data_IF_251625144326
#
_entry.id   IF_251625144326
#
_cell.length_a   1.000
_cell.length_b   1.000
_cell.length_c   1.000
_cell.angle_alpha   90.00
_cell.angle_beta   90.00
_cell.angle_gamma   90.00
#
_symmetry.space_group_name_H-M   'P 1'
#
loop_
_entity.id
_entity.type
_entity.pdbx_description
1 polymer ?
#
# COMPACT_ATOMS: atom_id res chain seq x y z
N UNK A 1 -34.39 -8.94 4.00
CA UNK A 1 -33.10 -8.64 5.35
C UNK A 1 -32.69 -7.54 4.57
N UNK A 2 -32.49 -6.78 3.62
CA UNK A 2 -32.63 -5.39 3.21
C UNK A 2 -33.11 -4.25 4.04
N UNK A 3 -34.88 -4.50 3.61
CA UNK A 3 -36.01 -3.95 4.12
C UNK A 3 -35.67 -3.91 5.86
N UNK A 4 -35.42 -4.77 6.36
CA UNK A 4 -35.05 -4.95 7.89
C UNK A 4 -33.95 -3.91 8.25
N UNK A 5 -32.93 -4.08 7.54
CA UNK A 5 -31.75 -2.97 7.71
C UNK A 5 -31.98 -1.94 7.76
N UNK A 6 -32.74 -1.17 6.50
CA UNK A 6 -32.88 0.28 6.81
C UNK A 6 -34.16 0.65 7.97
N UNK A 7 -34.78 -0.43 8.19
CA UNK A 7 -36.05 -0.10 9.07
C UNK A 7 -35.26 0.31 10.59
N UNK A 8 -33.91 -0.83 10.51
CA UNK A 8 -33.24 -0.57 11.75
C UNK A 8 -32.22 -0.16 11.71
N UNK A 9 -32.22 0.77 10.99
CA UNK A 9 -31.03 1.98 10.66
C UNK A 9 -31.82 3.07 10.99
N UNK A 10 -32.87 3.19 10.24
CA UNK A 10 -33.84 4.45 10.59
C UNK A 10 -33.93 4.63 12.42
N UNK A 11 -34.55 3.28 13.04
CA UNK A 11 -34.61 3.39 14.27
C UNK A 11 -33.62 3.97 15.27
N UNK A 12 -32.48 3.30 14.59
CA UNK A 12 -31.02 3.51 15.35
C UNK A 12 -30.53 5.04 15.43
N UNK A 13 -31.08 6.02 14.60
CA UNK A 13 -30.55 7.10 14.29
C UNK A 13 -31.58 8.13 14.69
N UNK A 14 -33.12 7.85 14.91
CA UNK A 14 -33.82 8.11 15.63
C UNK A 14 -33.47 8.00 17.08
N UNK A 15 -32.77 6.97 17.62
CA UNK A 15 -32.50 7.10 19.08
C UNK A 15 -31.32 7.63 19.49
N UNK A 16 -30.31 8.07 18.55
CA UNK A 16 -28.73 8.52 18.66
C UNK A 16 -29.55 10.04 18.26
N UNK A 17 -28.77 10.72 19.79
CA UNK A 17 -28.30 12.04 19.89
C UNK A 17 -27.50 12.04 19.21
N UNK A 18 -27.38 13.11 17.72
CA UNK A 18 -26.59 13.39 16.86
C UNK A 18 -25.68 14.17 17.59
N UNK A 19 -25.65 14.92 18.53
CA UNK A 19 -24.95 15.96 18.97
C UNK A 19 -23.70 15.34 19.97
N UNK A 20 -23.57 13.84 20.23
CA UNK A 20 -22.88 13.25 21.37
C UNK A 20 -22.22 12.31 20.60
N UNK A 21 -20.86 12.55 21.00
CA UNK A 21 -19.82 11.40 20.16
C UNK A 21 -20.02 10.09 21.01
N UNK A 22 -20.49 9.36 20.48
CA UNK A 22 -21.10 8.22 21.27
C UNK A 22 -20.42 6.94 21.57
N UNK A 23 -20.33 6.78 22.67
CA UNK A 23 -19.34 5.39 22.45
C UNK A 23 -19.65 3.84 21.68
N UNK A 24 -18.60 2.82 21.22
CA UNK A 24 -19.32 1.97 20.87
C UNK A 24 -20.36 1.07 21.78
N UNK A 25 -19.61 0.83 23.16
CA UNK A 25 -20.60 0.20 24.04
C UNK A 25 -22.16 0.90 23.63
N UNK A 26 -22.03 2.36 23.41
CA UNK A 26 -23.68 2.63 23.53
C UNK A 26 -24.16 2.49 22.64
N UNK A 27 -23.70 2.85 21.74
CA UNK A 27 -24.01 2.37 19.75
C UNK A 27 -24.01 0.86 19.95
N UNK A 28 -23.60 -0.59 20.41
CA UNK A 28 -23.56 -1.35 20.73
C UNK A 28 -25.29 -1.35 21.09
N UNK A 29 -25.30 -0.68 22.26
CA UNK A 29 -26.69 -1.13 23.41
C UNK A 29 -28.12 -0.60 22.43
N UNK A 30 -28.07 0.49 21.77
CA UNK A 30 -28.85 1.55 21.32
C UNK A 30 -29.56 -0.25 20.04
N UNK A 31 -28.47 -0.01 18.82
CA UNK A 31 -28.56 -1.62 18.27
C UNK A 31 -29.04 -2.42 18.56
N UNK A 32 -28.34 -3.04 19.93
CA UNK A 32 -29.36 -4.03 20.82
C UNK A 32 -30.60 -4.38 20.71
N UNK A 33 -31.38 -2.57 21.33
CA UNK A 33 -32.66 -1.98 21.97
C UNK A 33 -33.62 -2.02 20.73
N UNK A 34 -33.31 -1.83 19.54
CA UNK A 34 -33.76 -1.60 18.43
C UNK A 34 -33.99 -2.90 17.72
N UNK A 35 -33.34 -3.99 17.69
CA UNK A 35 -33.22 -5.33 17.06
C UNK A 35 -33.92 -5.84 18.05
N UNK A 36 -34.14 -5.85 19.26
CA UNK A 36 -35.15 -6.35 20.43
C UNK A 36 -36.57 -5.95 19.87
N UNK A 37 -36.54 -4.46 19.88
CA UNK A 37 -37.95 -4.53 19.88
C UNK A 37 -38.55 -4.80 18.31
N UNK A 38 -38.19 -4.82 16.88
CA UNK A 38 -38.49 -5.18 16.20
C UNK A 38 -38.71 -6.61 15.99
N UNK A 39 -37.82 -7.50 16.83
CA UNK A 39 -37.95 -9.19 17.30
C UNK A 39 -39.24 -9.76 17.93
N UNK A 40 -40.01 -8.67 18.34
CA UNK A 40 -40.99 -8.98 19.34
C UNK A 40 -42.34 -8.60 18.38
N UNK A 41 -41.82 -8.25 17.08
CA UNK A 41 -42.80 -8.67 15.83
C UNK A 41 -42.46 -9.46 14.58
N UNK A 42 -41.28 -9.53 14.43
CA UNK A 42 -40.56 -10.03 13.50
C UNK A 42 -40.09 -11.23 13.67
N UNK A 43 -39.79 -12.30 13.61
CA UNK A 43 -39.02 -13.29 13.98
C UNK A 43 -37.37 -13.62 13.25
N UNK A 44 -36.26 -13.19 14.19
CA UNK A 44 -35.38 -13.39 13.64
C UNK A 44 -34.40 -14.11 14.47
N UNK A 45 -34.16 -15.10 13.20
CA UNK A 45 -33.04 -15.68 14.05
C UNK A 45 -31.69 -15.43 14.51
N UNK A 46 -31.16 -16.30 15.71
CA UNK A 46 -29.94 -15.50 16.55
C UNK A 46 -28.66 -14.89 15.25
N UNK A 47 -28.49 -15.81 14.56
CA UNK A 47 -27.40 -15.68 13.50
C UNK A 47 -27.72 -13.77 12.85
N UNK A 48 -29.08 -13.71 12.03
CA UNK A 48 -29.50 -12.37 11.60
C UNK A 48 -29.08 -11.64 12.27
N UNK A 49 -30.12 -11.69 13.86
CA UNK A 49 -29.11 -10.58 14.76
C UNK A 49 -27.76 -10.46 15.13
N UNK A 50 -27.07 -11.19 14.75
CA UNK A 50 -25.25 -11.05 14.80
C UNK A 50 -25.13 -10.39 13.25
N UNK A 51 -25.43 -11.14 12.43
CA UNK A 51 -24.91 -9.93 11.37
C UNK A 51 -25.91 -8.49 11.03
N UNK A 52 -27.24 -8.49 11.33
CA UNK A 52 -27.35 -7.31 11.21
C UNK A 52 -26.85 -6.10 12.71
N UNK A 53 -26.52 -6.38 13.60
CA UNK A 53 -25.93 -6.01 14.69
C UNK A 53 -24.10 -5.19 14.05
N UNK A 54 -23.82 -5.92 13.40
CA UNK A 54 -22.40 -5.85 12.99
C UNK A 54 -22.75 -5.01 11.75
N UNK A 55 -23.68 -5.19 10.88
CA UNK A 55 -23.91 -4.59 9.52
C UNK A 55 -24.22 -2.68 9.98
N UNK A 56 -24.82 -2.71 11.09
CA UNK A 56 -25.76 -1.20 11.54
C UNK A 56 -24.62 -0.40 11.95
N UNK A 57 -23.78 -1.14 12.97
CA UNK A 57 -22.40 -0.94 13.58
C UNK A 57 -21.51 -0.53 12.40
N UNK A 58 -21.14 -1.26 11.61
CA UNK A 58 -20.32 -1.09 10.11
C UNK A 58 -20.46 0.21 9.65
N UNK A 59 -21.82 0.64 9.15
CA UNK A 59 -22.45 1.29 8.41
C UNK A 59 -22.62 2.51 9.52
N UNK A 60 -22.44 2.98 10.69
CA UNK A 60 -22.58 4.13 11.47
C UNK A 60 -21.18 4.62 11.64
N UNK A 61 -20.23 3.77 12.28
CA UNK A 61 -19.05 3.88 13.01
C UNK A 61 -18.65 3.67 11.91
N UNK A 62 -18.50 2.44 11.17
CA UNK A 62 -17.07 2.53 10.19
C UNK A 62 -17.08 2.61 8.81
N UNK A 63 -16.31 1.75 7.84
CA UNK A 63 -16.61 1.97 6.65
C UNK A 63 -17.78 1.13 5.62
N UNK A 64 -18.93 0.62 6.41
CA UNK A 64 -20.05 0.22 5.77
C UNK A 64 -19.88 -0.77 5.20
N UNK A 65 -20.43 -1.69 3.89
CA UNK A 65 -19.76 -2.56 3.06
C UNK A 65 -18.86 -2.93 2.99
N UNK A 66 -17.85 -1.78 2.91
CA UNK A 66 -16.44 -2.29 2.80
C UNK A 66 -15.63 -2.29 4.12
N UNK A 67 -16.01 -2.97 5.31
CA UNK A 67 -15.22 -2.99 6.20
C UNK A 67 -15.54 -4.73 6.28
N UNK A 68 -16.69 -5.44 5.04
CA UNK A 68 -16.55 -6.70 5.36
C UNK A 68 -14.95 -7.30 4.32
N UNK A 69 -14.81 -6.49 3.03
CA UNK A 69 -13.77 -6.49 2.85
C UNK A 69 -12.30 -6.56 2.73
N UNK A 70 -12.38 -5.50 3.52
CA UNK A 70 -10.89 -5.10 4.63
C UNK A 70 -11.15 -6.22 5.63
N UNK A 71 -11.51 -6.93 6.19
CA UNK A 71 -11.57 -7.48 7.53
C UNK A 71 -11.58 -9.23 6.28
N UNK A 72 -11.53 -9.52 5.10
CA UNK A 72 -11.31 -11.20 4.19
C UNK A 72 -9.90 -10.80 3.65
N UNK A 73 -9.04 -11.28 4.41
CA UNK A 73 -7.31 -11.81 4.19
C UNK A 73 -7.10 -12.20 2.58
N UNK A 74 -8.13 -12.85 2.05
CA UNK A 74 -7.56 -13.44 0.87
C UNK A 74 -8.22 -12.25 -0.36
N UNK A 75 -8.48 -11.23 0.05
CA UNK A 75 -8.78 -10.06 -1.26
C UNK A 75 -7.09 -9.21 -0.82
N UNK A 76 -7.04 -9.04 -1.81
CA UNK A 76 -5.68 -8.05 -2.09
C UNK A 76 -6.00 -7.12 -2.74
N UNK A 77 -7.18 -6.73 -3.06
CA UNK A 77 -7.35 -4.80 -4.02
C UNK A 77 -9.04 -5.27 -4.30
N UNK A 78 -9.45 -3.50 -3.75
CA UNK A 78 -10.57 -3.47 -3.85
C UNK A 78 -11.14 -2.72 -4.84
N UNK A 79 -12.06 -2.29 -5.47
CA UNK A 79 -12.04 -1.56 -6.91
C UNK A 79 -13.43 -1.32 -6.76
N UNK A 80 -13.37 0.39 -6.41
CA UNK A 80 -14.92 0.95 -6.24
C UNK A 80 -15.45 1.55 -7.95
N UNK A 81 -15.92 1.34 -8.89
CA UNK A 81 -16.26 2.28 -9.38
C UNK A 81 -17.48 2.90 -9.61
N UNK A 82 -18.14 3.61 -9.41
CA UNK A 82 -19.28 3.60 -8.84
C UNK A 82 -20.07 3.39 -7.83
N UNK A 83 -21.32 3.58 -7.15
CA UNK A 83 -21.68 3.04 -5.92
C UNK A 83 -22.49 1.82 -6.33
N UNK A 84 -22.45 1.44 -7.41
CA UNK A 84 -23.00 0.17 -7.76
C UNK A 84 -22.09 -1.04 -8.48
N UNK A 85 -20.54 -0.65 -8.46
CA UNK A 85 -20.21 -1.50 -9.08
C UNK A 85 -18.48 -1.95 -8.82
N UNK A 86 -18.75 -2.69 -7.75
CA UNK A 86 -17.71 -3.32 -6.60
C UNK A 86 -16.68 -4.54 -7.18
N UNK A 87 -15.48 -4.36 -7.83
CA UNK A 87 -14.76 -5.52 -7.58
C UNK A 87 -13.86 -6.07 -6.82
N UNK A 88 -13.42 -6.75 -6.28
CA UNK A 88 -12.31 -7.26 -5.60
C UNK A 88 -11.27 -8.71 -6.36
N UNK A 89 -10.24 -8.17 -5.91
CA UNK A 89 -9.38 -9.40 -6.65
C UNK A 89 -8.74 -10.16 -5.34
N UNK A 90 -9.26 -11.73 -5.56
CA UNK A 90 -8.74 -12.55 -4.59
C UNK A 90 -7.76 -13.17 -5.52
N UNK A 91 -6.46 -14.14 -5.00
CA UNK A 91 -5.92 -15.00 -5.88
C UNK A 91 -5.21 -14.70 -7.46
N UNK A 92 -5.15 -13.73 -7.43
CA UNK A 92 -5.00 -13.02 -8.44
C UNK A 92 -6.27 -13.10 -9.92
N UNK A 93 -7.42 -12.92 -9.19
CA UNK A 93 -8.70 -12.70 -9.97
C UNK A 93 -9.53 -11.51 -9.65
N UNK A 94 -9.44 -10.74 -10.69
CA UNK A 94 -10.81 -10.06 -10.21
C UNK A 94 -12.00 -10.58 -11.07
N UNK A 95 -12.54 -10.25 -10.03
CA UNK A 95 -14.39 -10.53 -9.71
C UNK A 95 -15.55 -9.59 -9.61
N UNK A 96 -16.58 -9.18 -10.02
CA UNK A 96 -18.01 -8.39 -9.39
C UNK A 96 -18.16 -8.94 -8.18
N UNK A 97 -18.02 -7.86 -7.09
CA UNK A 97 -18.97 -8.48 -5.73
C UNK A 97 -20.47 -8.08 -5.89
N UNK A 98 -20.88 -8.98 -5.26
CA UNK A 98 -23.16 -8.68 -5.30
C UNK A 98 -23.06 -7.75 -4.45
N UNK A 99 -22.56 -6.80 -3.57
CA UNK A 99 -23.14 -5.41 -2.64
C UNK A 99 -23.08 -4.32 -3.58
N UNK A 100 -23.17 -3.72 -3.16
CA UNK A 100 -23.41 -2.19 -3.74
C UNK A 100 -23.64 -1.63 -2.64
N UNK A 101 -23.38 0.23 -2.65
CA UNK A 101 -23.81 1.10 -2.04
C UNK A 101 -25.15 1.78 -2.06
N UNK A 102 -25.46 1.88 -0.73
CA UNK A 102 -27.40 2.46 -1.00
C UNK A 102 -27.65 3.72 -2.15
N UNK A 103 -26.16 4.52 -2.25
CA UNK A 103 -26.46 5.94 -3.07
C UNK A 103 -24.97 6.68 -3.13
N UNK A 104 -25.13 6.89 -4.37
CA UNK A 104 -23.44 8.09 -4.67
C UNK A 104 -23.07 8.47 -3.42
N UNK A 105 -24.04 9.50 -2.91
CA UNK A 105 -23.98 10.72 -1.79
C UNK A 105 -23.33 9.60 -0.59
N UNK A 106 -23.64 8.11 -0.61
CA UNK A 106 -23.34 7.66 0.89
C UNK A 106 -21.72 7.26 0.54
N UNK A 107 -21.62 6.69 -1.10
CA UNK A 107 -20.05 6.66 -1.22
C UNK A 107 -19.03 8.00 -1.07
N UNK A 108 -19.70 9.08 -1.40
CA UNK A 108 -18.91 10.18 -0.92
C UNK A 108 -18.21 10.25 0.38
N UNK A 109 -19.84 10.08 1.11
CA UNK A 109 -19.69 10.31 2.67
C UNK A 109 -18.38 9.29 3.23
N UNK A 110 -18.39 7.69 2.39
CA UNK A 110 -17.72 6.99 2.99
C UNK A 110 -15.58 7.53 2.22
N UNK A 111 -15.99 7.79 1.09
CA UNK A 111 -14.41 8.95 0.83
C UNK A 111 -14.15 9.77 1.84
N UNK A 112 -15.01 10.81 2.31
CA UNK A 112 -14.45 11.50 2.87
C UNK A 112 -13.78 11.26 4.08
N UNK A 113 -14.97 10.32 4.98
CA UNK A 113 -14.59 9.58 6.44
C UNK A 113 -12.89 9.46 6.04
N UNK A 114 -13.01 8.44 4.65
CA UNK A 114 -11.59 7.56 4.70
C UNK A 114 -10.20 8.57 4.75
N UNK A 115 -10.52 9.73 4.13
CA UNK A 115 -9.52 11.08 3.48
C UNK A 115 -9.48 11.54 5.10
N UNK A 116 -10.61 12.04 5.92
CA UNK A 116 -10.41 12.68 7.17
C UNK A 116 -9.79 11.93 8.26
N UNK A 117 -10.14 10.46 8.56
CA UNK A 117 -9.30 9.01 8.90
C UNK A 117 -7.46 9.75 9.08
N UNK A 118 -6.74 10.12 7.89
CA UNK A 118 -5.86 10.50 7.60
C UNK A 118 -5.74 11.81 7.76
N UNK A 119 -6.29 12.79 8.35
CA UNK A 119 -6.12 14.03 8.00
C UNK A 119 -6.24 15.01 6.88
N UNK A 120 -6.72 14.35 5.87
CA UNK A 120 -7.31 14.75 4.89
C UNK A 120 -8.16 15.47 4.22
N UNK A 121 -8.61 16.11 3.25
CA UNK A 121 -9.86 16.57 2.72
C UNK A 121 -9.73 16.09 1.33
N UNK A 122 -11.26 15.29 1.13
CA UNK A 122 -11.61 15.39 -0.24
C UNK A 122 -12.80 15.82 -0.69
N UNK A 123 -12.93 16.61 -1.72
CA UNK A 123 -13.90 17.50 -2.22
C UNK A 123 -13.99 17.90 -3.74
N UNK A 124 -14.67 18.67 -4.48
CA UNK A 124 -15.04 19.03 -5.89
C UNK A 124 -13.28 20.35 -6.31
N UNK A 125 -12.89 20.58 -5.37
CA UNK A 125 -12.03 21.45 -5.11
C UNK A 125 -10.64 20.78 -4.84
N UNK A 126 -10.72 19.72 -4.54
CA UNK A 126 -9.47 18.43 -4.31
C UNK A 126 -10.06 17.33 -4.58
N UNK A 127 -10.47 16.80 -6.12
CA UNK A 127 -11.18 15.72 -6.12
C UNK A 127 -10.54 14.59 -6.55
N UNK A 128 -9.17 14.28 -5.74
CA UNK A 128 -8.04 13.39 -6.00
C UNK A 128 -7.24 13.03 -5.15
N UNK A 129 -7.52 12.41 -4.03
CA UNK A 129 -6.82 12.14 -2.71
C UNK A 129 -5.89 10.60 -2.63
N UNK A 130 -4.29 10.34 -2.61
CA UNK A 130 -4.26 8.94 -2.72
C UNK A 130 -3.64 9.00 -0.63
N UNK A 131 -4.29 8.28 0.08
CA UNK A 131 -4.23 8.25 1.62
C UNK A 131 -4.25 6.55 2.16
N UNK A 132 -3.88 6.07 3.47
CA UNK A 132 -3.69 4.92 3.88
C UNK A 132 -4.91 4.83 4.91
N UNK A 133 -5.38 3.36 5.02
CA UNK A 133 -6.10 3.45 6.00
C UNK A 133 -5.00 2.83 7.42
N UNK A 134 -5.61 2.56 8.68
CA UNK A 134 -4.81 2.38 9.89
C UNK A 134 -4.04 1.18 9.74
N UNK A 135 -4.47 -0.10 8.75
CA UNK A 135 -4.19 -1.13 8.59
C UNK A 135 -2.62 -1.00 7.73
N UNK A 136 -2.60 0.02 7.02
CA UNK A 136 -1.22 0.49 6.17
C UNK A 136 -1.80 0.35 4.59
N UNK A 137 -2.88 -0.03 4.48
CA UNK A 137 -3.47 -0.63 2.67
C UNK A 137 -3.72 0.77 2.48
N UNK A 138 -3.37 0.99 1.47
CA UNK A 138 -3.22 2.12 -0.04
C UNK A 138 -4.67 2.54 -0.37
N UNK A 139 -5.59 3.59 -0.01
CA UNK A 139 -6.65 3.95 -0.79
C UNK A 139 -6.25 5.12 -2.03
N UNK A 140 -6.28 5.27 -2.58
CA UNK A 140 -6.64 5.95 -4.26
C UNK A 140 -7.74 6.41 -4.39
N UNK A 141 -8.40 7.54 -4.13
CA UNK A 141 -10.28 8.62 -3.98
C UNK A 141 -10.01 9.07 -5.36
N UNK A 142 -11.04 9.03 -6.46
CA UNK A 142 -11.23 10.12 -6.83
C UNK A 142 -12.63 10.51 -7.33
N UNK A 143 -13.13 11.77 -7.01
CA UNK A 143 -14.56 12.11 -6.79
C UNK A 143 -14.52 13.33 -8.14
N UNK A 144 -16.10 13.57 -8.36
CA UNK A 144 -16.35 15.14 -8.93
C UNK A 144 -16.13 16.07 -9.20
N UNK A 145 -15.62 16.85 -10.07
CA UNK A 145 -15.58 16.16 -11.63
C UNK A 145 -14.70 15.30 -12.08
N UNK A 146 -13.96 15.00 -11.50
CA UNK A 146 -12.91 13.85 -12.48
C UNK A 146 -13.50 12.42 -13.34
N UNK A 147 -14.23 12.35 -11.45
CA UNK A 147 -14.91 11.04 -12.24
C UNK A 147 -16.22 11.07 -12.30
N UNK A 148 -16.14 10.71 -14.13
CA UNK A 148 -17.60 11.41 -14.49
C UNK A 148 -19.11 10.47 -14.28
N UNK A 149 -18.79 8.87 -14.43
CA UNK A 149 -19.87 8.28 -13.39
C UNK A 149 -19.78 8.21 -11.65
N UNK A 150 -19.42 8.84 -11.09
CA UNK A 150 -19.66 8.69 -9.55
C UNK A 150 -18.31 8.84 -9.33
N UNK A 151 -17.91 8.95 -7.30
CA UNK A 151 -16.82 8.46 -7.06
C UNK A 151 -16.29 6.99 -7.27
N UNK A 152 -14.83 7.02 -7.52
CA UNK A 152 -14.11 6.00 -7.61
C UNK A 152 -12.84 5.91 -6.60
N UNK A 153 -12.99 5.04 -5.61
CA UNK A 153 -12.17 4.16 -4.57
C UNK A 153 -11.45 3.45 -5.00
N UNK A 154 -10.00 3.12 -5.05
CA UNK A 154 -9.05 2.23 -5.24
C UNK A 154 -8.67 1.63 -3.79
N UNK A 155 -8.53 0.39 -3.48
CA UNK A 155 -8.20 0.07 -2.01
C UNK A 155 -6.90 -1.13 -2.11
N UNK A 156 -5.77 -0.98 -2.47
CA UNK A 156 -4.71 -2.12 -2.16
C UNK A 156 -4.29 -2.13 -0.73
N UNK A 157 -4.95 -3.41 -0.23
CA UNK A 157 -4.93 -4.13 1.05
C UNK A 157 -3.02 -4.29 1.36
N UNK A 158 -2.88 -3.73 2.28
CA UNK A 158 -1.40 -4.23 3.29
C UNK A 158 -1.81 -5.56 3.78
N UNK A 159 -0.31 -6.05 3.36
CA UNK A 159 -0.33 -7.84 4.26
C UNK A 159 0.47 -7.62 5.17
N UNK A 160 0.30 -7.66 6.42
CA UNK A 160 0.77 -8.09 7.74
C UNK A 160 1.85 -9.05 7.84
N UNK A 161 1.82 -10.32 7.11
CA UNK A 161 3.12 -11.47 6.90
C UNK A 161 3.54 -11.11 5.68
N UNK A 162 4.78 -10.43 5.84
CA UNK A 162 5.71 -10.68 4.45
C UNK A 162 5.73 -11.63 4.10
N UNK A 163 5.57 -12.40 2.73
CA UNK A 163 6.78 -13.33 2.21
C UNK A 163 8.04 -13.48 2.23
N UNK A 164 8.29 -14.53 2.91
CA UNK A 164 9.69 -14.74 3.54
C UNK A 164 10.19 -15.50 1.84
N UNK A 165 11.92 -16.12 2.06
CA UNK A 165 12.26 -16.30 0.78
C UNK A 165 11.72 -18.39 0.72
N UNK A 166 11.68 -18.69 2.21
CA UNK A 166 11.13 -19.99 2.36
C UNK A 166 9.59 -19.85 1.81
N UNK A 167 8.90 -19.39 2.24
CA UNK A 167 7.71 -19.33 1.62
C UNK A 167 7.61 -19.02 -0.10
N UNK A 168 8.71 -18.34 -0.62
CA UNK A 168 8.91 -18.25 -2.13
C UNK A 168 9.40 -19.61 -2.70
N UNK A 169 10.60 -20.02 -1.72
CA UNK A 169 10.50 -21.51 -2.83
C UNK A 169 9.73 -22.22 -2.75
N UNK A 170 8.76 -22.72 -1.03
CA UNK A 170 7.41 -23.54 -1.00
C UNK A 170 6.60 -23.07 -2.28
N UNK A 171 6.40 -21.70 -2.72
CA UNK A 171 5.58 -21.42 -4.06
C UNK A 171 6.04 -21.86 -5.51
N UNK A 172 7.48 -22.36 -5.59
CA UNK A 172 8.21 -22.56 -6.77
C UNK A 172 8.65 -21.39 -7.27
N UNK A 173 8.41 -20.28 -6.82
CA UNK A 173 8.87 -19.16 -7.44
C UNK A 173 10.29 -18.39 -7.82
N UNK A 174 11.20 -19.46 -6.36
CA UNK A 174 12.88 -19.54 -6.89
C UNK A 174 13.42 -20.66 -6.29
N UNK A 175 14.53 -21.13 -6.56
CA UNK A 175 15.13 -22.39 -6.31
C UNK A 175 15.94 -22.22 -4.86
N UNK A 176 16.15 -23.73 -4.49
CA UNK A 176 16.56 -23.71 -2.72
C UNK A 176 18.23 -22.65 -3.41
N UNK A 177 18.63 -23.41 -4.36
CA UNK A 177 19.74 -22.92 -4.69
C UNK A 177 20.25 -21.35 -5.26
N UNK A 178 19.29 -20.76 -5.73
CA UNK A 178 19.66 -19.48 -6.26
C UNK A 178 18.99 -18.95 -4.98
N UNK A 179 17.94 -19.11 -4.00
CA UNK A 179 18.07 -18.69 -2.79
C UNK A 179 19.34 -18.28 -1.86
N UNK A 180 20.21 -19.53 -2.12
CA UNK A 180 21.52 -19.92 -1.17
C UNK A 180 22.45 -18.69 -1.83
N UNK A 181 22.03 -18.79 -3.24
CA UNK A 181 23.14 -17.58 -3.60
C UNK A 181 23.04 -16.45 -3.42
N UNK A 182 21.46 -16.11 -3.33
CA UNK A 182 21.02 -14.31 -3.05
C UNK A 182 21.47 -14.36 -1.40
N UNK A 183 21.48 -15.30 -0.62
CA UNK A 183 21.61 -14.91 0.69
C UNK A 183 23.20 -14.50 0.84
N UNK A 184 24.08 -15.06 -0.02
CA UNK A 184 25.40 -14.97 -0.35
C UNK A 184 26.01 -13.66 -0.54
N UNK A 185 24.98 -13.34 -1.82
CA UNK A 185 25.02 -11.85 -2.64
C UNK A 185 25.01 -10.60 -1.64
N UNK A 186 23.70 -10.92 -0.72
CA UNK A 186 23.43 -10.01 0.14
C UNK A 186 24.35 -9.86 1.49
N UNK A 187 24.89 -11.13 1.74
CA UNK A 187 25.89 -11.06 3.16
C UNK A 187 27.58 -10.46 2.99
N UNK A 188 27.65 -10.76 1.43
CA UNK A 188 29.01 -9.86 0.69
C UNK A 188 28.60 -8.54 0.31
N UNK A 189 27.61 -7.66 0.65
CA UNK A 189 27.23 -6.38 0.43
C UNK A 189 27.35 -5.92 -1.32
N UNK A 190 26.88 -6.74 -2.27
CA UNK A 190 26.79 -6.91 -3.57
C UNK A 190 25.51 -6.01 -3.28
N UNK A 191 25.47 -5.12 -4.26
CA UNK A 191 24.43 -3.95 -4.79
C UNK A 191 23.55 -4.38 -6.05
N UNK A 192 21.83 -4.63 -5.25
CA UNK A 192 20.91 -5.54 -5.81
C UNK A 192 19.88 -5.15 -6.50
N UNK A 193 19.08 -4.96 -7.84
CA UNK A 193 18.39 -4.14 -8.03
C UNK A 193 17.78 -5.48 -8.96
N UNK A 194 16.21 -5.38 -8.26
CA UNK A 194 15.01 -6.21 -8.53
C UNK A 194 14.34 -5.46 -9.39
N UNK A 195 14.21 -6.10 -10.87
CA UNK A 195 13.42 -5.57 -11.86
C UNK A 195 12.22 -6.36 -12.49
N UNK A 196 11.46 -6.08 -12.56
CA UNK A 196 10.04 -6.93 -12.60
C UNK A 196 9.05 -5.64 -13.80
N UNK A 197 7.75 -6.71 -14.35
CA UNK A 197 6.58 -5.73 -14.69
C UNK A 197 5.88 -5.29 -13.30
N UNK A 198 4.55 -4.69 -13.71
CA UNK A 198 3.66 -4.25 -12.51
C UNK A 198 3.54 -5.53 -12.11
N UNK A 199 3.01 -6.03 -10.56
CA UNK A 199 2.39 -6.81 -10.10
C UNK A 199 3.22 -8.37 -9.80
N UNK A 200 4.70 -7.82 -10.28
CA UNK A 200 5.52 -9.25 -10.19
C UNK A 200 6.21 -9.57 -9.83
N UNK A 201 5.61 -9.06 -8.02
CA UNK A 201 5.99 -9.35 -7.08
C UNK A 201 7.44 -9.04 -6.10
N UNK A 202 7.96 -7.93 -7.20
CA UNK A 202 9.59 -7.08 -7.02
C UNK A 202 9.81 -6.57 -5.64
N UNK A 203 8.92 -5.61 -4.84
CA UNK A 203 9.06 -5.55 -3.27
C UNK A 203 8.81 -6.49 -2.38
N UNK A 204 7.88 -7.42 -3.33
CA UNK A 204 7.47 -8.89 -2.10
C UNK A 204 9.10 -9.76 -1.99
N UNK A 205 9.78 -9.71 -3.18
CA UNK A 205 11.23 -9.96 -3.36
C UNK A 205 12.37 -9.45 -2.87
N UNK A 206 11.93 -8.04 -2.77
CA UNK A 206 13.13 -6.89 -2.18
C UNK A 206 12.87 -7.41 -0.38
N UNK A 207 11.79 -7.31 -0.28
CA UNK A 207 11.62 -7.77 1.19
C UNK A 207 12.06 -8.71 1.51
N UNK A 208 12.09 -9.94 0.94
CA UNK A 208 12.39 -11.54 0.98
C UNK A 208 13.80 -11.54 1.29
N UNK A 209 14.86 -11.14 0.35
CA UNK A 209 16.33 -9.98 0.14
C UNK A 209 16.74 -9.97 1.21
N UNK A 210 16.11 -8.63 1.83
CA UNK A 210 16.08 -7.69 3.19
C UNK A 210 16.51 -9.04 4.40
N UNK A 211 15.74 -10.09 4.42
CA UNK A 211 15.79 -10.63 5.90
C UNK A 211 16.92 -11.59 5.91
N UNK A 212 17.70 -11.27 4.91
CA UNK A 212 19.53 -11.53 4.99
C UNK A 212 20.20 -10.53 5.41
N UNK A 213 20.21 -9.83 5.70
CA UNK A 213 21.21 -7.88 6.28
C UNK A 213 21.24 -8.75 7.11
N UNK A 214 22.38 -8.69 7.74
CA UNK A 214 22.99 -8.80 8.87
C UNK A 214 22.24 -8.02 10.25
N UNK A 215 21.84 -8.29 11.37
CA UNK A 215 20.71 -7.72 12.21
C UNK A 215 21.61 -6.80 12.88
N UNK A 216 22.99 -6.44 13.13
CA UNK A 216 23.55 -5.38 13.70
C UNK A 216 23.70 -4.32 12.56
N UNK A 217 23.77 -4.43 11.37
CA UNK A 217 23.97 -3.44 10.49
C UNK A 217 22.76 -2.42 10.39
N UNK A 218 22.84 -1.12 10.45
CA UNK A 218 21.85 -0.02 9.89
C UNK A 218 21.74 0.30 8.88
N UNK A 219 20.30 0.02 8.82
CA UNK A 219 19.45 0.00 7.36
C UNK A 219 18.20 1.65 7.28
N UNK A 220 18.14 1.84 6.24
CA UNK A 220 17.60 2.76 5.73
C UNK A 220 16.99 2.87 4.85
N UNK A 221 15.48 2.67 4.87
CA UNK A 221 14.55 2.22 3.46
C UNK A 221 14.07 3.92 3.25
N UNK A 222 14.05 3.87 2.13
CA UNK A 222 13.38 5.37 1.58
C UNK A 222 12.04 4.35 0.23
N UNK A 223 11.23 5.12 0.53
CA UNK A 223 9.80 5.03 -0.27
C UNK A 223 9.14 5.89 -0.77
N UNK A 224 8.58 5.75 -1.70
CA UNK A 224 7.01 6.71 -2.12
C UNK A 224 6.12 6.76 -1.02
N UNK A 225 5.85 5.14 -0.76
CA UNK A 225 4.75 4.94 -0.06
C UNK A 225 5.45 3.38 0.61
N UNK A 226 5.90 3.74 1.88
CA UNK A 226 6.24 2.56 3.03
C UNK A 226 5.37 1.38 2.96
N UNK A 227 5.98 0.34 1.97
CA UNK A 227 5.68 -0.49 1.55
C UNK A 227 6.85 -2.19 2.24
N UNK A 228 7.82 -1.86 2.31
CA UNK A 228 8.92 -2.34 2.82
C UNK A 228 9.03 -3.20 4.23
N UNK A 229 8.69 -4.36 5.09
CA UNK A 229 8.42 -4.65 5.74
C UNK A 229 9.57 -5.41 6.32
N UNK A 230 10.67 -4.42 6.65
CA UNK A 230 12.43 -5.69 6.94
C UNK A 230 11.92 -5.74 8.33
N UNK A 231 12.69 -7.37 8.60
CA UNK A 231 12.29 -7.73 9.99
C UNK A 231 13.71 -8.23 10.85
N UNK A 232 13.86 -8.01 11.49
CA UNK A 232 14.65 -8.56 12.58
C UNK A 232 15.97 -7.42 12.53
N UNK A 233 15.96 -6.18 11.65
CA UNK A 233 17.20 -5.06 11.72
C UNK A 233 16.66 -4.68 13.20
N UNK A 234 17.65 -4.47 14.15
CA UNK A 234 17.40 -4.03 15.21
C UNK A 234 17.55 -2.03 15.11
N UNK A 235 18.21 -1.59 13.78
CA UNK A 235 18.69 -0.13 13.73
C UNK A 235 18.14 0.57 12.56
N UNK A 236 16.25 0.36 12.13
CA UNK A 236 15.73 0.20 10.93
C UNK A 236 15.42 1.69 11.22
N UNK A 237 15.69 2.26 10.02
CA UNK A 237 15.01 3.68 10.09
C UNK A 237 14.03 3.63 8.42
N UNK A 238 13.02 4.10 8.89
CA UNK A 238 11.90 4.30 7.66
C UNK A 238 11.86 5.65 7.06
N UNK A 239 12.15 6.17 5.95
CA UNK A 239 11.88 7.21 5.30
C UNK A 239 10.74 7.20 4.27
N UNK A 240 10.01 8.03 4.55
CA UNK A 240 8.71 8.22 3.24
C UNK A 240 8.78 8.94 2.07
N UNK A 241 8.41 9.62 1.18
CA UNK A 241 7.90 10.56 0.73
C UNK A 241 7.37 11.73 0.82
N UNK A 242 7.45 12.46 1.30
CA UNK A 242 5.91 13.70 0.83
C UNK A 242 6.02 14.40 -0.10
N UNK A 243 4.78 14.15 -0.53
CA UNK A 243 4.05 14.72 -2.18
C UNK A 243 3.53 16.09 -1.55
N UNK A 244 3.98 17.39 -2.37
CA UNK A 244 3.60 18.55 -2.05
C UNK A 244 1.48 18.51 -2.05
N UNK A 245 0.90 18.79 -1.27
CA UNK A 245 -0.18 19.45 -1.33
C UNK A 245 -0.73 21.03 -0.72
N UNK A 246 -2.29 21.46 -1.11
CA UNK A 246 -2.39 23.04 -0.87
C UNK A 246 -2.43 23.65 0.62
N UNK A 247 -2.05 22.69 2.12
CA UNK A 247 -1.21 22.90 3.02
C UNK A 247 0.00 23.11 3.36
N UNK A 248 0.97 22.58 2.74
CA UNK A 248 2.31 22.33 2.26
C UNK A 248 3.20 22.39 1.17
N UNK A 249 3.95 22.90 0.79
CA UNK A 249 4.37 23.68 -1.09
C UNK A 249 5.50 22.92 -0.73
N UNK A 250 6.31 21.98 0.51
CA UNK A 250 7.26 21.92 0.66
C UNK A 250 7.48 19.73 0.35
N UNK A 251 7.65 19.60 -0.81
CA UNK A 251 7.83 18.27 -1.22
C UNK A 251 9.01 18.08 -0.69
N UNK A 252 9.29 16.57 -0.50
CA UNK A 252 10.13 16.21 0.09
C UNK A 252 10.12 14.48 -1.02
N UNK A 253 11.39 14.54 -2.02
CA UNK A 253 11.45 13.61 -2.64
C UNK A 253 12.56 12.51 -2.64
N UNK A 254 12.48 11.70 -3.08
CA UNK A 254 12.84 10.42 -2.52
C UNK A 254 14.44 10.81 -3.17
N UNK A 255 14.96 11.62 -3.85
CA UNK A 255 16.24 12.32 -3.78
C UNK A 255 16.64 12.92 -2.70
N UNK A 256 16.05 13.60 -2.36
CA UNK A 256 16.22 14.40 -0.69
C UNK A 256 16.42 12.81 0.20
N UNK A 257 15.34 12.57 0.41
CA UNK A 257 15.69 11.47 1.28
C UNK A 257 17.21 10.54 0.98
N UNK A 258 17.73 10.04 -0.37
CA UNK A 258 18.80 9.73 -0.06
C UNK A 258 20.02 10.40 0.18
N UNK A 259 19.81 11.61 -0.28
CA UNK A 259 20.94 12.74 0.08
C UNK A 259 20.76 13.21 1.91
N UNK A 260 19.98 12.91 2.54
CA UNK A 260 19.61 12.93 3.87
C UNK A 260 19.87 11.99 4.75
N UNK A 261 19.93 10.58 4.33
CA UNK A 261 20.62 9.81 4.31
C UNK A 261 21.80 9.15 4.18
N UNK A 262 22.91 9.50 3.86
CA UNK A 262 24.09 9.47 3.67
C UNK A 262 24.53 10.16 4.68
N UNK A 263 24.03 11.08 5.48
CA UNK A 263 24.58 11.91 6.86
C UNK A 263 24.06 10.75 8.11
N UNK A 264 23.59 10.07 7.96
CA UNK A 264 22.71 9.79 8.76
C UNK A 264 23.67 7.87 9.25
N UNK A 265 25.02 7.92 8.51
CA UNK A 265 25.39 6.62 8.90
C UNK A 265 24.94 5.45 8.46
N UNK A 266 24.45 5.42 8.01
CA UNK A 266 23.79 3.79 7.35
C UNK A 266 24.87 2.67 6.58
N UNK A 267 24.56 1.93 7.16
CA UNK A 267 25.59 0.41 6.30
C UNK A 267 24.75 0.63 5.26
N UNK A 268 23.23 -0.10 4.72
CA UNK A 268 22.81 -0.14 3.63
C UNK A 268 21.88 0.73 3.11
N UNK A 269 20.93 1.64 2.12
CA UNK A 269 19.95 2.00 1.77
C UNK A 269 19.50 1.34 0.77
N UNK A 270 18.26 0.92 1.68
CA UNK A 270 17.29 0.53 0.22
C UNK A 270 16.35 1.23 0.00
N UNK A 271 16.06 1.41 -1.54
CA UNK A 271 15.52 2.14 -1.60
C UNK A 271 13.70 1.50 -2.85
N UNK A 272 12.97 1.36 -1.96
CA UNK A 272 11.73 0.80 -2.30
C UNK A 272 11.82 0.45 -4.23
N UNK A 273 11.77 1.80 -4.71
CA UNK A 273 11.65 1.62 -6.24
C UNK A 273 12.55 3.03 -6.93
N UNK A 274 12.83 2.99 -8.17
CA UNK A 274 13.91 3.50 -8.72
C UNK A 274 12.87 4.28 -10.04
N UNK A 275 12.81 5.07 -10.13
CA UNK A 275 11.42 5.58 -11.44
C UNK A 275 12.18 6.85 -12.46
N UNK A 276 13.10 7.78 -11.49
CA UNK A 276 13.16 9.14 -12.52
C UNK A 276 15.59 9.20 -12.12
N UNK A 277 15.77 10.56 -11.58
CA UNK A 277 17.01 10.68 -11.65
C UNK A 277 17.52 10.60 -10.02
N UNK A 278 16.67 9.87 -9.42
CA UNK A 278 17.12 9.59 -7.69
C UNK A 278 17.93 8.05 -8.15
N UNK A 279 17.77 7.89 -8.95
CA UNK A 279 18.68 7.09 -9.91
C UNK A 279 20.60 6.66 -9.64
N UNK A 280 20.78 8.48 -10.32
CA UNK A 280 22.12 9.17 -9.77
C UNK A 280 22.50 8.91 -8.83
N UNK A 281 21.23 9.65 -7.64
CA UNK A 281 22.06 9.80 -6.07
C UNK A 281 22.40 8.36 -5.77
N UNK A 282 21.43 7.36 -5.93
CA UNK A 282 21.35 5.96 -5.50
C UNK A 282 22.35 5.58 -6.02
N UNK A 283 23.04 5.25 -7.24
CA UNK A 283 24.32 4.56 -7.47
C UNK A 283 25.69 5.47 -6.98
N UNK A 284 25.25 6.57 -6.78
CA UNK A 284 26.58 7.78 -6.36
C UNK A 284 26.67 6.75 -5.06
N UNK A 285 25.23 6.78 -4.03
CA UNK A 285 25.63 5.94 -2.57
C UNK A 285 26.21 4.90 -2.58
N UNK A 286 25.85 3.59 -3.61
CA UNK A 286 26.42 2.29 -4.02
C UNK A 286 28.02 2.60 -4.07
N UNK A 287 28.48 3.54 -4.91
CA UNK A 287 29.96 4.07 -5.27
C UNK A 287 30.79 4.66 -4.35
N UNK A 288 30.04 4.80 -3.41
CA UNK A 288 30.72 5.83 -1.80
C UNK A 288 31.11 5.42 -0.45
N UNK A 289 30.48 4.01 -0.52
CA UNK A 289 31.13 2.69 0.65
C UNK A 289 29.94 2.96 1.35
N UNK A 290 28.83 2.91 0.67
CA UNK A 290 26.93 2.33 0.92
C UNK A 290 26.89 0.70 0.47
N UNK A 291 27.99 -0.43 0.03
CA UNK A 291 28.09 -1.09 -0.24
C UNK A 291 26.54 -2.20 0.24
N UNK A 292 25.96 -3.17 -0.28
CA UNK A 292 25.00 -3.80 -0.25
C UNK A 292 23.41 -3.06 -0.15
N UNK A 293 23.52 -2.00 -0.94
CA UNK A 293 22.20 -1.14 -0.81
C UNK A 293 21.42 -2.10 -2.21
N UNK A 294 20.18 -1.89 -1.91
CA UNK A 294 19.27 -2.67 -2.72
C UNK A 294 18.10 -2.21 -3.40
N UNK A 295 17.22 -2.30 -4.10
CA UNK A 295 16.92 -1.46 -4.86
C UNK A 295 15.57 -2.16 -6.12
N UNK A 296 14.53 -1.95 -6.32
CA UNK A 296 13.60 -1.95 -7.50
C UNK A 296 13.42 -0.98 -8.35
N UNK A 297 13.34 -2.06 -9.95
CA UNK A 297 12.33 -1.00 -10.79
C UNK A 297 11.87 -1.81 -11.59
N UNK A 298 11.12 -0.64 -12.54
CA UNK A 298 10.26 -1.55 -13.92
C UNK A 298 10.94 -1.72 -14.73
N UNK A 299 11.47 -2.75 -15.35
CA UNK A 299 11.41 -3.48 -16.48
C UNK A 299 10.84 -4.66 -17.14
N UNK A 300 11.14 -4.86 -18.95
CA UNK A 300 10.84 -6.52 -18.88
C UNK A 300 12.05 -7.30 -18.71
N UNK A 301 13.15 -6.78 -18.70
CA UNK A 301 14.37 -7.47 -18.61
C UNK A 301 15.47 -7.05 -17.71
N UNK A 302 16.21 -7.83 -17.33
CA UNK A 302 17.57 -7.45 -16.43
C UNK A 302 18.06 -6.48 -17.81
N UNK A 303 18.53 -6.95 -18.51
CA UNK A 303 19.25 -6.52 -19.59
C UNK A 303 18.63 -4.98 -20.18
N UNK A 304 17.07 -4.49 -20.05
CA UNK A 304 16.47 -3.36 -20.47
C UNK A 304 16.28 -2.63 -18.98
N UNK A 305 16.63 -3.20 -17.63
CA UNK A 305 16.66 -2.05 -16.22
C UNK A 305 18.52 -1.32 -16.49
N UNK A 306 19.18 -2.06 -16.87
CA UNK A 306 20.25 -0.99 -17.23
C UNK A 306 20.32 -0.61 -18.31
N UNK A 307 19.63 -0.24 -19.08
CA UNK A 307 19.69 0.74 -20.01
C UNK A 307 18.60 1.50 -19.35
N UNK A 308 17.63 1.37 -18.94
CA UNK A 308 16.82 2.23 -18.10
C UNK A 308 17.35 2.98 -17.25
N UNK A 309 18.07 2.88 -16.08
CA UNK A 309 18.61 2.95 -15.34
C UNK A 309 19.62 4.00 -15.86
N UNK A 310 20.65 4.00 -16.85
CA UNK A 310 20.86 5.07 -18.00
C UNK A 310 20.25 6.23 -17.86
N UNK A 311 19.04 5.80 -18.37
CA UNK A 311 18.31 6.55 -19.02
C UNK A 311 17.56 7.71 -17.88
N UNK A 312 17.66 6.77 -16.62
CA UNK A 312 17.09 7.62 -15.23
C UNK A 312 18.42 8.88 -14.86
N UNK A 313 19.75 7.90 -14.87
CA UNK A 313 20.58 9.07 -15.03
C UNK A 313 21.13 10.25 -15.55
N UNK A 314 20.42 10.06 -16.79
CA UNK A 314 20.88 10.85 -17.36
C UNK A 314 19.33 12.17 -17.12
N UNK A 315 18.30 11.45 -16.98
CA UNK A 315 17.27 12.87 -16.57
C UNK A 315 18.08 13.67 -15.15
N UNK A 316 18.80 12.81 -14.76
CA UNK A 316 19.45 13.85 -13.60
C UNK A 316 20.10 14.48 -13.32
N UNK A 317 21.50 14.27 -14.53
CA UNK A 317 22.32 15.27 -14.86
C UNK A 317 22.85 15.26 -16.42
N UNK A 318 23.24 16.37 -16.96
CA UNK A 318 23.16 16.31 -18.53
C UNK A 318 24.51 15.92 -18.60
N UNK A 319 25.12 14.75 -19.02
CA UNK A 319 26.40 14.42 -19.59
C UNK A 319 26.40 13.34 -21.04
N UNK A 320 27.39 13.20 -21.20
CA UNK A 320 27.37 12.10 -22.78
C UNK A 320 26.81 10.77 -22.43
N UNK A 321 26.09 9.96 -22.79
CA UNK A 321 25.44 8.88 -23.07
C UNK A 321 26.59 7.48 -23.21
N UNK A 322 27.64 7.87 -23.62
CA UNK A 322 29.14 7.21 -23.48
C UNK A 322 29.67 6.58 -22.43
N UNK A 323 29.34 8.28 -21.11
CA UNK A 323 30.59 8.52 -19.80
C UNK A 323 29.09 7.80 -19.19
N UNK A 324 28.14 7.55 -19.26
CA UNK A 324 27.06 6.73 -18.40
C UNK A 324 26.90 5.66 -18.47
N UNK A 325 27.57 4.81 -19.92
CA UNK A 325 27.44 3.53 -19.90
C UNK A 325 28.60 2.75 -19.51
N UNK A 326 30.02 3.55 -19.85
CA UNK A 326 30.76 3.05 -18.89
C UNK A 326 31.28 2.97 -17.77
N UNK A 327 30.13 4.46 -16.64
CA UNK A 327 30.40 3.92 -15.56
C UNK A 327 29.13 3.06 -15.22
N UNK A 328 28.15 2.48 -15.53
CA UNK A 328 27.44 1.55 -15.00
C UNK A 328 27.84 -0.15 -15.43
N UNK A 329 28.54 0.05 -16.11
CA UNK A 329 29.29 -0.79 -16.85
C UNK A 329 30.51 -1.64 -15.80
N UNK A 330 31.40 -0.30 -15.45
CA UNK A 330 32.32 -0.38 -14.43
C UNK A 330 31.95 -0.93 -12.85
N UNK A 331 30.78 -0.81 -12.91
CA UNK A 331 30.33 -2.49 -11.63
C UNK A 331 29.22 -3.64 -11.74
N UNK A 332 29.58 -3.95 -13.27
CA UNK A 332 29.01 -4.86 -13.73
C UNK A 332 30.14 -6.16 -13.48
N UNK A 333 29.91 -6.81 -12.47
CA UNK A 333 30.59 -8.40 -12.35
C UNK A 333 29.89 -9.26 -13.10
N UNK A 334 30.26 -9.78 -14.16
CA UNK A 334 29.98 -11.00 -14.85
C UNK A 334 28.91 -11.56 -14.27
N UNK A 335 27.78 -11.11 -14.08
CA UNK A 335 26.49 -11.71 -13.38
C UNK A 335 25.59 -11.79 -14.28
N UNK A 336 25.42 -12.27 -15.82
CA UNK A 336 24.52 -12.66 -16.70
C UNK A 336 23.89 -13.47 -17.01
N UNK A 337 23.88 -14.34 -15.67
CA UNK A 337 23.71 -15.65 -15.36
C UNK A 337 22.50 -15.62 -14.16
N UNK A 338 21.25 -14.83 -14.64
CA UNK A 338 20.21 -15.36 -13.77
C UNK A 338 18.95 -14.66 -14.53
#
# INVERSE_FOLDING_TARGET
>A
MEELFFELKQKVYEKLDINLDVSDEDLYKVIDVCIYEISQHRAISVHNRELLRQQLYNSIKRLDILQELLEDDDITEIMINGYKDIFIEKKGRITKWNKQFESREKLEDIAQRIAAMSNKTINEAIPIVDTRLADGSRVNMVLSPIAIDGPVITIRKFYDTPIDIDRLIELGSITKEAADFLELLVKCRYNIFVSGGTGSGKTTFLNALSNFIPKDERVITIEDSAELQIQGVGNLVRLEVRKSNMECDNEVSIRDLIRSSLRMRPDRIIVGETRGEEALDMLQAMGTGHDGSLSTGHSNSSKDMLTRLRTMVLMGIDMPAAVSYTHLRAHETEADLV
#
